data_IF_940534275487
#
_entry.id   IF_940534275487
#
_cell.length_a   1.000
_cell.length_b   1.000
_cell.length_c   1.000
_cell.angle_alpha   90.00
_cell.angle_beta   90.00
_cell.angle_gamma   90.00
#
_symmetry.space_group_name_H-M   'P 1'
#
loop_
_entity.id
_entity.type
_entity.pdbx_description
1 polymer ?
#
# COMPACT_ATOMS: atom_id res chain seq x y z
N UNK A 1 42.81 -0.26 -41.32
CA UNK A 1 42.43 0.61 -39.79
C UNK A 1 41.91 -0.22 -38.94
N UNK A 2 42.11 -0.94 -37.96
CA UNK A 2 41.58 -1.48 -37.37
C UNK A 2 40.91 -0.82 -36.46
N UNK A 3 39.70 -1.26 -35.39
CA UNK A 3 38.76 -0.48 -34.08
C UNK A 3 39.99 -0.66 -32.93
N UNK A 4 40.04 0.19 -32.25
CA UNK A 4 40.14 0.01 -31.09
C UNK A 4 39.20 0.83 -29.97
N UNK A 5 38.07 -0.36 -29.97
CA UNK A 5 37.05 -0.01 -28.76
C UNK A 5 37.74 -0.77 -27.42
N UNK A 6 38.49 0.39 -26.59
CA UNK A 6 38.74 0.33 -25.02
C UNK A 6 37.99 0.41 -24.73
N UNK A 7 37.33 -1.01 -24.07
CA UNK A 7 36.00 -1.19 -23.49
C UNK A 7 37.30 -0.47 -21.66
N UNK A 8 36.05 0.60 -21.52
CA UNK A 8 36.32 1.38 -20.15
C UNK A 8 35.89 0.18 -19.11
N UNK A 9 36.95 -0.58 -18.64
CA UNK A 9 36.77 -1.14 -17.12
C UNK A 9 36.36 -0.41 -15.95
N UNK A 10 35.25 -0.21 -15.72
CA UNK A 10 34.82 0.12 -14.59
C UNK A 10 35.71 0.08 -13.45
N UNK A 11 36.22 0.91 -12.54
CA UNK A 11 36.37 0.97 -11.37
C UNK A 11 36.15 -0.10 -10.20
N UNK A 12 36.72 -1.06 -9.77
CA UNK A 12 36.62 -1.55 -8.36
C UNK A 12 35.49 -1.17 -7.41
N UNK A 13 35.43 0.10 -7.36
CA UNK A 13 34.62 1.39 -6.16
C UNK A 13 33.53 1.27 -6.83
N UNK A 14 33.63 1.66 -8.42
CA UNK A 14 32.25 1.83 -8.94
C UNK A 14 31.36 0.49 -9.20
N UNK A 15 32.00 -0.42 -9.17
CA UNK A 15 31.07 -2.09 -8.98
C UNK A 15 30.53 -2.30 -8.13
N UNK A 16 31.46 -2.30 -7.06
CA UNK A 16 30.95 -2.30 -5.50
C UNK A 16 29.88 -1.38 -4.94
N UNK A 17 29.95 -0.13 -5.62
CA UNK A 17 28.32 0.89 -5.17
C UNK A 17 27.24 0.31 -5.89
N UNK A 18 27.90 0.16 -6.97
CA UNK A 18 26.52 -0.62 -8.31
C UNK A 18 26.07 -1.97 -7.38
N UNK A 19 26.75 -2.68 -6.93
CA UNK A 19 26.66 -3.95 -5.92
C UNK A 19 25.51 -3.46 -4.89
N UNK A 20 26.07 -2.66 -3.77
CA UNK A 20 25.37 -2.21 -2.91
C UNK A 20 24.05 -1.29 -3.24
N UNK A 21 23.97 -0.70 -4.21
CA UNK A 21 22.64 -0.04 -5.04
C UNK A 21 21.16 -1.17 -5.38
N UNK A 22 22.39 -2.26 -5.71
CA UNK A 22 20.83 -3.02 -6.24
C UNK A 22 20.56 -4.03 -4.96
N UNK A 23 21.56 -4.37 -4.21
CA UNK A 23 21.30 -4.83 -3.13
C UNK A 23 20.36 -4.05 -2.48
N UNK A 24 20.43 -2.60 -1.94
CA UNK A 24 19.22 -1.93 -1.49
C UNK A 24 17.40 -1.93 -1.82
N UNK A 25 17.77 -2.19 -3.22
CA UNK A 25 16.59 -2.37 -4.24
C UNK A 25 15.81 -3.19 -4.19
N UNK A 26 16.98 -4.49 -3.98
CA UNK A 26 16.10 -6.05 -3.81
C UNK A 26 15.62 -5.90 -2.56
N UNK A 27 16.33 -5.04 -1.46
CA UNK A 27 15.59 -5.14 0.02
C UNK A 27 14.20 -4.69 -0.30
N UNK A 28 14.12 -3.38 -0.40
CA UNK A 28 12.88 -2.66 -0.56
C UNK A 28 12.06 -3.73 -1.13
N UNK A 29 12.18 -3.95 -2.44
CA UNK A 29 11.04 -5.44 -3.02
C UNK A 29 10.66 -6.30 -2.26
N UNK A 30 11.65 -6.63 -1.42
CA UNK A 30 11.06 -7.90 -0.78
C UNK A 30 10.04 -7.55 0.58
N UNK A 31 10.73 -6.48 0.99
CA UNK A 31 10.14 -5.53 2.14
C UNK A 31 8.63 -4.90 1.70
N UNK A 32 8.51 -4.52 0.43
CA UNK A 32 7.04 -4.13 -0.44
C UNK A 32 5.99 -5.55 -0.39
N UNK A 33 6.62 -7.16 -1.24
CA UNK A 33 6.37 -7.92 -1.74
C UNK A 33 5.64 -8.43 -0.21
N UNK A 34 6.83 -8.58 0.92
CA UNK A 34 5.84 -9.12 2.24
C UNK A 34 5.02 -8.66 2.73
N UNK A 35 5.22 -7.35 2.28
CA UNK A 35 3.89 -6.54 3.17
C UNK A 35 2.34 -6.50 2.49
N UNK A 36 2.42 -6.75 1.10
CA UNK A 36 1.63 -7.02 0.30
C UNK A 36 1.03 -8.38 0.26
N UNK A 37 1.43 -9.59 0.71
CA UNK A 37 1.28 -10.37 1.04
C UNK A 37 0.89 -10.73 2.69
N UNK A 38 1.12 -10.08 3.34
CA UNK A 38 0.16 -9.70 4.83
C UNK A 38 -1.06 -9.22 4.64
N UNK A 39 -1.18 -8.18 3.36
CA UNK A 39 -2.74 -7.78 3.26
C UNK A 39 -3.61 -8.45 2.55
N UNK A 40 -2.83 -9.63 1.59
CA UNK A 40 -3.79 -10.69 1.58
C UNK A 40 -4.56 -11.91 2.27
N UNK A 41 -3.56 -11.68 3.15
CA UNK A 41 -3.80 -12.90 4.11
C UNK A 41 -4.40 -12.35 4.78
N UNK A 42 -4.34 -11.26 5.43
CA UNK A 42 -5.38 -10.26 6.36
C UNK A 42 -6.33 -10.79 7.18
N UNK A 43 -7.68 -10.73 5.68
CA UNK A 43 -8.85 -10.81 5.76
C UNK A 43 -8.95 -12.29 6.21
N UNK A 44 -7.85 -13.47 5.76
CA UNK A 44 -8.19 -14.96 6.08
C UNK A 44 -7.81 -15.40 7.50
N UNK A 45 -8.83 -16.45 7.68
CA UNK A 45 -9.46 -16.41 8.95
C UNK A 45 -8.25 -17.19 10.01
N UNK A 46 -7.15 -17.74 9.03
CA UNK A 46 -5.48 -18.15 9.73
C UNK A 46 -4.66 -16.78 10.17
N UNK A 47 -5.46 -15.88 9.55
CA UNK A 47 -4.32 -14.11 9.77
C UNK A 47 -5.26 -14.31 11.07
N UNK A 48 -6.28 -14.28 11.31
CA UNK A 48 -7.35 -13.35 12.53
C UNK A 48 -6.81 -14.53 13.52
N UNK A 49 -7.19 -16.02 13.73
CA UNK A 49 -6.80 -16.61 14.93
C UNK A 49 -5.82 -17.40 15.13
N UNK A 50 -4.59 -17.21 14.27
CA UNK A 50 -3.02 -17.37 14.40
C UNK A 50 -2.46 -16.66 14.45
N UNK A 51 -2.08 -15.52 13.49
CA UNK A 51 -1.25 -14.96 13.22
C UNK A 51 -1.23 -13.41 14.30
N UNK A 52 -2.54 -12.75 14.29
CA UNK A 52 -2.75 -12.19 15.17
C UNK A 52 -2.84 -12.06 16.64
N UNK A 53 -3.40 -13.19 17.48
CA UNK A 53 -3.17 -14.03 18.04
C UNK A 53 -1.52 -13.63 19.27
N UNK A 54 -0.64 -14.46 17.92
CA UNK A 54 0.47 -14.65 18.24
C UNK A 54 1.68 -12.63 18.25
N UNK A 55 1.02 -12.39 17.38
CA UNK A 55 1.36 -10.82 17.33
C UNK A 55 1.00 -10.18 18.32
N UNK A 56 -0.23 -10.17 18.76
CA UNK A 56 -1.38 -9.34 19.92
C UNK A 56 -0.56 -10.00 21.01
N UNK A 57 -0.04 -11.62 21.03
CA UNK A 57 0.82 -11.48 22.59
C UNK A 57 1.75 -11.72 23.19
N UNK A 58 2.79 -10.61 21.38
CA UNK A 58 3.96 -10.31 22.10
C UNK A 58 4.29 -8.73 22.02
N UNK A 59 3.31 -8.21 21.04
CA UNK A 59 2.96 -6.29 20.80
C UNK A 59 2.04 -5.67 21.98
N UNK A 60 0.85 -6.65 22.88
CA UNK A 60 0.17 -6.35 24.20
C UNK A 60 1.09 -5.80 25.55
N UNK A 61 1.72 -4.90 24.98
CA UNK A 61 2.86 -4.00 26.13
C UNK A 61 1.60 -3.19 26.66
N UNK A 62 1.90 -2.38 27.60
CA UNK A 62 1.04 -1.29 28.39
C UNK A 62 1.19 0.08 27.27
N UNK A 63 2.19 -0.04 26.69
CA UNK A 63 2.25 1.76 25.87
C UNK A 63 1.52 1.33 24.11
N UNK A 64 0.97 -0.11 23.91
CA UNK A 64 1.06 -0.43 22.11
C UNK A 64 -0.64 -0.14 22.42
N UNK A 65 -0.97 -1.20 23.51
CA UNK A 65 -2.28 -2.07 23.42
C UNK A 65 -2.77 -2.62 22.49
N UNK A 66 -4.10 -2.79 22.00
CA UNK A 66 -4.40 -4.09 20.61
C UNK A 66 -4.37 -3.27 19.69
N UNK A 67 -4.72 -1.65 19.62
CA UNK A 67 -4.82 -0.90 18.25
C UNK A 67 -3.18 -0.72 17.53
N UNK A 68 -2.07 -0.36 18.51
CA UNK A 68 -0.45 -0.64 18.47
C UNK A 68 -0.27 -1.87 17.40
N UNK A 69 -0.62 -3.05 17.63
CA UNK A 69 -0.38 -3.51 16.84
C UNK A 69 -0.61 -3.47 15.18
N UNK A 70 -1.83 -2.84 15.11
CA UNK A 70 -2.17 -2.80 13.89
C UNK A 70 -1.63 -1.64 12.92
N UNK A 71 -1.45 -0.78 14.28
CA UNK A 71 -0.58 0.35 13.46
C UNK A 71 0.78 0.60 12.83
N UNK A 72 1.20 -0.68 13.48
CA UNK A 72 3.20 -0.67 13.67
C UNK A 72 2.65 -2.33 12.29
N UNK A 73 2.01 -2.74 12.17
CA UNK A 73 2.02 -3.71 10.86
C UNK A 73 1.74 -2.82 9.21
N UNK A 74 0.90 -1.59 9.90
CA UNK A 74 0.92 -1.00 9.23
C UNK A 74 1.85 0.02 8.51
N UNK A 75 2.56 0.80 9.26
CA UNK A 75 3.33 1.63 9.53
C UNK A 75 4.74 1.77 9.18
N UNK A 76 5.49 0.41 9.94
CA UNK A 76 6.48 0.16 10.23
C UNK A 76 7.23 -0.42 8.45
N UNK A 77 7.03 -0.83 7.54
CA UNK A 77 7.40 -1.04 6.46
C UNK A 77 7.42 0.13 5.43
N UNK A 78 6.29 0.87 5.75
CA UNK A 78 6.40 2.32 5.04
C UNK A 78 7.66 3.27 5.83
N UNK A 79 8.04 3.20 6.85
CA UNK A 79 9.12 3.80 7.83
C UNK A 79 10.29 3.28 6.94
N UNK A 80 9.87 1.85 6.95
CA UNK A 80 11.49 1.15 6.78
C UNK A 80 12.16 1.39 5.23
N UNK A 81 11.14 1.17 4.20
CA UNK A 81 11.26 1.83 2.96
C UNK A 81 11.73 3.21 2.71
N UNK A 82 11.46 4.29 3.61
CA UNK A 82 11.63 5.46 3.89
C UNK A 82 12.66 5.89 4.55
N UNK A 83 13.48 5.05 5.00
CA UNK A 83 14.91 5.32 5.76
C UNK A 83 15.85 4.32 4.98
N UNK A 84 15.58 3.24 4.36
CA UNK A 84 16.51 2.35 3.21
C UNK A 84 16.36 3.34 1.89
N UNK A 85 15.42 4.48 1.81
CA UNK A 85 15.57 5.30 0.76
C UNK A 85 16.29 6.32 0.73
N UNK A 86 16.30 6.95 2.09
CA UNK A 86 16.83 8.06 2.76
C UNK A 86 18.97 8.18 2.38
N UNK A 87 18.72 6.58 2.84
CA UNK A 87 20.13 5.76 2.76
C UNK A 87 20.86 5.95 1.43
N UNK A 88 19.70 5.02 0.33
CA UNK A 88 20.24 5.13 -0.97
C UNK A 88 20.71 6.78 -1.72
N UNK A 89 19.40 7.55 -1.57
CA UNK A 89 19.97 8.80 -1.83
C UNK A 89 21.22 9.45 -1.51
N UNK A 90 21.48 9.16 0.29
CA UNK A 90 22.69 10.08 0.56
C UNK A 90 24.15 9.57 -0.03
N UNK A 91 23.80 7.97 -0.18
CA UNK A 91 24.87 6.88 -0.69
C UNK A 91 25.15 7.61 -2.47
N UNK A 92 24.08 7.90 -2.78
CA UNK A 92 24.36 7.56 -4.18
C UNK A 92 23.98 8.87 -4.97
N UNK A 93 23.46 9.55 -4.42
CA UNK A 93 23.66 10.87 -4.81
C UNK A 93 25.02 11.70 -5.11
N UNK A 94 26.12 11.78 -4.32
CA UNK A 94 27.69 12.00 -4.79
C UNK A 94 28.20 11.10 -5.65
N UNK A 95 27.61 9.67 -6.07
CA UNK A 95 28.37 8.78 -7.54
C UNK A 95 27.45 8.90 -8.43
N UNK A 96 26.46 9.76 -9.05
CA UNK A 96 25.98 9.63 -10.25
C UNK A 96 26.35 10.53 -11.07
N UNK A 97 26.68 11.87 -10.63
CA UNK A 97 27.32 13.08 -11.31
C UNK A 97 28.20 12.74 -12.26
N UNK A 98 29.20 11.97 -12.29
CA UNK A 98 30.45 11.47 -13.03
C UNK A 98 29.82 10.28 -14.00
N UNK A 99 28.38 10.11 -14.22
CA UNK A 99 27.97 8.95 -15.15
C UNK A 99 26.73 9.67 -15.75
N UNK A 100 26.36 10.78 -15.85
CA UNK A 100 25.49 10.75 -16.60
C UNK A 100 25.48 11.02 -18.30
N UNK A 101 26.84 11.36 -18.49
CA UNK A 101 26.90 11.24 -19.97
C UNK A 101 26.87 10.23 -20.64
N UNK A 102 26.45 9.38 -20.07
CA UNK A 102 26.91 7.53 -20.96
C UNK A 102 25.17 7.11 -20.93
N UNK A 103 24.45 7.44 -20.54
CA UNK A 103 23.21 6.49 -20.06
C UNK A 103 22.37 6.89 -21.33
N UNK A 104 22.49 7.82 -22.48
CA UNK A 104 21.58 7.99 -23.15
C UNK A 104 20.83 7.29 -24.22
N UNK A 105 21.79 5.83 -24.52
CA UNK A 105 21.59 5.18 -25.50
C UNK A 105 20.06 4.00 -24.96
N UNK A 106 20.33 4.49 -23.83
CA UNK A 106 19.44 3.37 -22.54
C UNK A 106 17.87 3.92 -22.96
N UNK A 107 18.04 5.11 -23.17
CA UNK A 107 16.34 5.84 -22.92
C UNK A 107 15.62 5.24 -23.86
N UNK A 108 15.97 4.88 -25.20
CA UNK A 108 15.17 4.34 -26.48
C UNK A 108 14.62 3.33 -26.50
N UNK A 109 14.87 2.62 -25.67
CA UNK A 109 13.95 1.05 -25.51
C UNK A 109 12.74 0.98 -24.46
N UNK A 110 13.33 1.94 -23.18
CA UNK A 110 12.13 2.26 -22.40
C UNK A 110 10.67 3.03 -22.89
N UNK A 111 10.94 3.60 -24.26
CA UNK A 111 10.68 4.63 -24.58
C UNK A 111 8.97 3.62 -25.11
N UNK A 112 9.30 2.60 -25.87
CA UNK A 112 8.03 1.92 -26.43
C UNK A 112 6.60 0.99 -25.07
N UNK A 113 7.56 1.39 -24.04
CA UNK A 113 6.34 1.07 -22.86
C UNK A 113 5.56 2.20 -22.27
N UNK A 114 6.20 3.10 -22.40
CA UNK A 114 5.26 4.34 -21.55
C UNK A 114 4.48 4.97 -23.29
N UNK A 115 3.94 4.40 -23.96
CA UNK A 115 3.00 5.30 -24.95
C UNK A 115 1.49 5.37 -24.13
N UNK A 116 1.12 6.55 -24.27
CA UNK A 116 -0.31 7.12 -23.21
C UNK A 116 -1.23 6.07 -23.67
N UNK A 117 -1.76 5.32 -22.79
CA UNK A 117 -2.92 4.99 -23.63
C UNK A 117 -4.39 5.60 -23.07
N UNK A 118 -4.19 6.74 -22.43
CA UNK A 118 -5.61 7.58 -22.48
C UNK A 118 -5.34 8.94 -22.89
N UNK A 119 -5.94 9.53 -23.48
CA UNK A 119 -5.99 10.83 -24.66
C UNK A 119 -6.72 11.72 -23.86
N UNK A 120 -6.52 12.27 -23.15
CA UNK A 120 -7.07 13.89 -22.82
C UNK A 120 -8.71 13.93 -21.96
N UNK A 121 -8.17 13.41 -20.59
CA UNK A 121 -9.52 14.09 -19.64
C UNK A 121 -8.61 14.59 -18.28
N UNK A 122 -9.43 15.01 -17.43
CA UNK A 122 -8.92 16.33 -16.72
C UNK A 122 -8.25 16.13 -15.51
N UNK A 123 -7.63 14.61 -15.46
CA UNK A 123 -7.25 13.72 -14.43
C UNK A 123 -5.32 13.81 -15.35
N UNK A 124 -5.25 14.01 -16.28
CA UNK A 124 -3.68 14.00 -16.94
C UNK A 124 -4.01 12.59 -17.61
N UNK A 125 -2.37 12.71 -18.89
CA UNK A 125 -1.92 11.73 -19.42
C UNK A 125 -1.39 10.28 -18.10
N UNK A 126 -2.13 9.18 -18.27
CA UNK A 126 -1.92 7.74 -17.22
C UNK A 126 -1.45 6.92 -18.36
N UNK A 127 0.05 6.05 -17.90
CA UNK A 127 0.23 5.57 -18.47
C UNK A 127 -0.23 4.11 -18.53
N UNK A 128 -0.62 3.05 -19.01
CA UNK A 128 -0.98 1.64 -19.14
C UNK A 128 -0.61 0.94 -18.04
N UNK A 129 0.49 1.38 -17.56
CA UNK A 129 0.99 0.40 -16.30
C UNK A 129 0.67 0.78 -14.95
N UNK A 130 0.48 2.42 -14.98
CA UNK A 130 -0.43 2.85 -13.88
C UNK A 130 -1.44 2.46 -13.36
N UNK A 131 -1.94 2.40 -14.70
CA UNK A 131 -3.86 1.79 -14.82
C UNK A 131 -3.67 0.66 -14.30
N UNK A 132 -2.69 -0.60 -14.74
CA UNK A 132 -2.58 -1.67 -14.38
C UNK A 132 -1.99 -2.15 -12.59
N UNK A 133 -1.42 -0.86 -12.22
CA UNK A 133 -1.20 -1.29 -10.78
C UNK A 133 -2.61 -0.62 -10.08
N UNK A 134 -3.39 0.50 -10.34
CA UNK A 134 -4.59 1.05 -10.06
C UNK A 134 -5.60 -0.24 -9.87
N UNK A 135 -5.45 -1.16 -11.19
CA UNK A 135 -6.63 -1.78 -11.12
C UNK A 135 -6.44 -3.54 -10.50
N UNK A 136 -4.72 -3.38 -10.01
CA UNK A 136 -4.53 -4.45 -9.74
C UNK A 136 -4.79 -4.23 -7.84
N UNK A 137 -4.66 -2.78 -7.35
CA UNK A 137 -5.00 -2.65 -6.08
C UNK A 137 -6.19 -2.12 -5.54
N UNK A 138 -7.23 -2.15 -6.70
CA UNK A 138 -9.15 -1.99 -6.34
C UNK A 138 -8.96 -3.62 -6.50
N UNK A 139 -8.42 -4.53 -7.21
CA UNK A 139 -8.46 -5.98 -7.20
C UNK A 139 -8.50 -6.50 -5.75
N UNK A 140 -7.17 -6.10 -5.06
CA UNK A 140 -6.65 -6.33 -3.53
C UNK A 140 -7.93 -5.89 -2.54
N UNK A 141 -8.70 -4.26 -2.72
CA UNK A 141 -9.57 -4.11 -1.75
C UNK A 141 -10.80 -5.05 -1.96
N UNK A 142 -11.19 -5.39 -3.28
CA UNK A 142 -12.43 -5.99 -3.54
C UNK A 142 -12.18 -7.61 -2.63
N UNK A 143 -10.94 -8.05 -2.73
CA UNK A 143 -10.34 -9.41 -2.23
C UNK A 143 -10.67 -9.34 -0.66
N UNK A 144 -10.27 -8.21 -0.71
CA UNK A 144 -9.98 -8.19 1.16
C UNK A 144 -11.76 -8.19 1.88
N UNK A 145 -12.67 -7.20 0.79
CA UNK A 145 -13.59 -6.99 1.43
C UNK A 145 -14.75 -7.99 1.19
N UNK A 146 -14.77 -8.77 0.26
CA UNK A 146 -15.77 -9.94 -0.11
C UNK A 146 -14.97 -10.83 0.49
N UNK A 147 -13.86 -11.62 1.19
CA UNK A 147 -13.44 -12.65 1.84
C UNK A 147 -13.56 -11.85 4.00
N UNK A 148 -13.22 -10.85 4.02
CA UNK A 148 -13.80 -10.39 5.45
C UNK A 148 -15.35 -10.63 5.20
N UNK A 149 -16.38 -10.43 4.57
CA UNK A 149 -17.81 -10.06 4.33
C UNK A 149 -18.39 -11.32 4.75
N UNK A 150 -17.57 -12.51 3.29
CA UNK A 150 -18.07 -14.28 3.96
C UNK A 150 -17.76 -14.46 5.13
N UNK A 151 -16.38 -14.38 5.62
CA UNK A 151 -16.10 -14.69 6.87
C UNK A 151 -16.83 -13.80 8.16
N UNK A 152 -17.52 -12.98 7.85
CA UNK A 152 -18.41 -12.58 8.59
C UNK A 152 -19.91 -13.16 8.75
N UNK A 153 -20.43 -12.86 7.91
CA UNK A 153 -21.61 -13.37 7.49
C UNK A 153 -22.20 -14.92 7.92
N UNK A 154 -20.78 -15.40 7.75
CA UNK A 154 -21.16 -16.99 8.02
C UNK A 154 -20.99 -17.56 9.19
N UNK A 155 -20.60 -16.35 10.08
CA UNK A 155 -20.62 -16.26 11.57
C UNK A 155 -21.24 -15.67 12.18
N UNK A 156 -22.30 -14.68 11.59
CA UNK A 156 -23.03 -13.78 11.82
C UNK A 156 -24.56 -14.72 11.84
N UNK A 157 -25.36 -14.78 10.77
CA UNK A 157 -25.60 -15.77 10.54
C UNK A 157 -25.90 -16.95 11.94
N UNK A 158 -25.15 -17.85 12.54
CA UNK A 158 -24.82 -18.91 13.52
C UNK A 158 -24.92 -18.84 14.95
N UNK A 159 -24.29 -17.10 14.82
CA UNK A 159 -24.34 -16.53 16.17
C UNK A 159 -25.49 -15.57 16.69
N UNK A 160 -26.17 -15.02 15.94
CA UNK A 160 -26.80 -13.44 16.15
C UNK A 160 -28.27 -14.24 16.15
N UNK A 161 -28.66 -14.87 15.80
CA UNK A 161 -29.90 -15.48 15.75
C UNK A 161 -30.17 -16.20 17.43
N UNK A 162 -29.35 -16.48 18.20
CA UNK A 162 -29.46 -17.10 19.19
C UNK A 162 -28.82 -16.34 20.28
N UNK A 163 -27.91 -15.08 20.38
CA UNK A 163 -27.49 -14.30 21.44
C UNK A 163 -27.87 -12.64 21.90
N UNK A 164 -27.94 -12.10 20.72
CA UNK A 164 -28.44 -10.65 20.95
C UNK A 164 -29.88 -10.21 20.80
N UNK A 165 -30.86 -10.98 19.99
CA UNK A 165 -32.23 -10.73 19.99
C UNK A 165 -32.68 -9.29 18.82
N UNK A 166 -31.51 -8.88 18.40
CA UNK A 166 -31.40 -8.11 17.37
C UNK A 166 -32.00 -8.81 15.88
N UNK A 167 -31.93 -8.33 15.26
CA UNK A 167 -32.76 -8.57 13.52
C UNK A 167 -31.25 -9.09 12.93
N UNK A 168 -31.26 -10.01 12.04
CA UNK A 168 -30.40 -10.57 11.43
C UNK A 168 -29.82 -9.54 10.74
N UNK A 169 -30.31 -8.43 9.64
CA UNK A 169 -30.15 -7.46 9.19
C UNK A 169 -29.19 -6.16 9.75
N UNK A 170 -29.76 -6.26 11.15
CA UNK A 170 -29.15 -5.15 11.51
C UNK A 170 -27.15 -5.15 11.79
N UNK A 171 -26.97 -6.67 12.43
CA UNK A 171 -25.92 -7.34 12.71
C UNK A 171 -25.31 -7.52 11.36
N UNK A 172 -25.64 -7.58 10.63
CA UNK A 172 -25.00 -7.27 8.96
C UNK A 172 -24.44 -5.93 8.53
N UNK A 173 -25.63 -5.10 8.58
CA UNK A 173 -25.34 -3.77 8.06
C UNK A 173 -23.97 -3.62 9.98
N UNK A 174 -23.89 -3.58 10.49
CA UNK A 174 -22.75 -3.05 11.99
C UNK A 174 -21.39 -3.93 11.00
N UNK A 175 -21.43 -4.92 10.85
CA UNK A 175 -20.27 -6.03 10.04
C UNK A 175 -20.12 -5.83 9.11
N UNK A 176 -20.90 -4.82 8.02
CA UNK A 176 -20.21 -4.18 6.52
C UNK A 176 -19.45 -3.09 6.87
N UNK A 177 -20.46 -2.28 7.90
CA UNK A 177 -19.91 -0.93 8.53
C UNK A 177 -18.21 -1.06 8.76
N UNK A 178 -17.58 -2.05 9.80
CA UNK A 178 -16.64 -2.22 10.13
C UNK A 178 -15.82 -2.97 9.36
N UNK A 179 -16.00 -3.42 8.67
CA UNK A 179 -15.59 -3.80 6.81
C UNK A 179 -14.54 -2.79 6.29
N UNK A 180 -15.71 -1.57 5.75
CA UNK A 180 -15.37 -0.31 5.05
C UNK A 180 -14.25 0.44 5.91
N UNK A 181 -14.14 0.50 7.47
CA UNK A 181 -13.34 0.55 7.91
C UNK A 181 -12.24 0.04 7.93
N UNK A 182 -11.99 -0.75 8.35
CA UNK A 182 -10.81 -1.78 8.32
C UNK A 182 -10.24 -1.72 7.21
N UNK A 183 -10.82 -1.57 5.65
CA UNK A 183 -10.27 -1.40 4.31
C UNK A 183 -9.44 0.01 4.15
N UNK A 184 -10.13 1.06 4.66
CA UNK A 184 -9.97 2.28 5.17
C UNK A 184 -8.07 2.20 5.42
N UNK A 185 -8.00 1.31 6.36
CA UNK A 185 -6.89 1.11 6.86
C UNK A 185 -5.68 0.35 5.90
N UNK A 186 -6.23 -0.12 4.88
CA UNK A 186 -5.27 -0.55 3.69
C UNK A 186 -4.94 0.76 3.24
N UNK A 187 -5.79 1.71 2.44
CA UNK A 187 -5.91 2.25 1.71
C UNK A 187 -4.98 3.95 2.55
N UNK A 188 -5.26 4.11 3.92
CA UNK A 188 -4.62 4.98 4.42
C UNK A 188 -2.99 4.69 4.36
N UNK A 189 -2.88 3.37 4.53
CA UNK A 189 -1.27 2.48 4.86
C UNK A 189 -0.72 3.21 3.24
N UNK A 190 -1.49 3.03 2.03
CA UNK A 190 -0.79 3.42 0.87
C UNK A 190 -0.54 4.68 0.90
N UNK A 191 -1.53 5.69 1.08
CA UNK A 191 -1.34 7.02 0.87
C UNK A 191 -0.06 7.44 1.58
N UNK A 192 0.74 7.20 2.59
CA UNK A 192 2.02 7.50 2.98
C UNK A 192 2.93 7.49 2.18
N UNK A 193 3.11 6.56 1.60
CA UNK A 193 4.08 6.37 -0.23
C UNK A 193 4.40 7.87 -0.57
N UNK A 194 3.16 8.38 -1.39
CA UNK A 194 3.29 9.83 -2.06
C UNK A 194 3.58 10.52 -1.62
N UNK A 195 3.77 11.13 -0.27
CA UNK A 195 3.73 12.30 0.31
C UNK A 195 4.98 13.08 0.33
N UNK A 196 5.96 12.30 -0.06
CA UNK A 196 7.40 13.52 -0.19
C UNK A 196 7.17 13.67 -1.54
N UNK A 197 7.26 14.46 -2.22
CA UNK A 197 7.63 15.34 -3.04
C UNK A 197 9.55 15.24 -3.24
N UNK A 198 10.20 15.22 -2.76
CA UNK A 198 11.31 14.60 -2.44
C UNK A 198 11.82 13.69 -1.87
N UNK A 199 10.78 12.57 -1.67
CA UNK A 199 11.26 11.04 -1.40
C UNK A 199 12.39 10.21 -2.02
N UNK A 200 13.29 9.74 -1.70
CA UNK A 200 14.20 8.70 -1.99
C UNK A 200 13.45 7.77 -2.86
N UNK A 201 12.59 7.60 -2.41
CA UNK A 201 11.35 6.29 -3.05
C UNK A 201 11.31 6.27 -4.54
N UNK A 202 10.77 7.90 -4.69
CA UNK A 202 10.71 8.14 -6.87
C UNK A 202 11.91 7.45 -7.55
N UNK A 203 13.20 7.95 -7.38
CA UNK A 203 13.91 7.83 -7.94
C UNK A 203 14.50 5.87 -7.50
N UNK A 204 13.87 5.59 -6.74
CA UNK A 204 14.26 3.94 -6.66
C UNK A 204 13.38 3.29 -7.75
N UNK A 205 12.07 3.49 -7.94
CA UNK A 205 10.97 3.59 -8.63
C UNK A 205 11.35 3.57 -10.01
N UNK A 206 11.62 4.38 -10.14
CA UNK A 206 11.77 5.33 -11.82
C UNK A 206 10.54 5.81 -11.78
N UNK A 207 9.74 6.57 -11.18
CA UNK A 207 8.33 6.83 -11.91
C UNK A 207 8.62 8.56 -11.37
N UNK A 208 7.69 9.21 -12.32
CA UNK A 208 7.79 10.80 -11.98
C UNK A 208 6.93 11.11 -10.74
N UNK A 209 7.13 12.46 -10.67
CA UNK A 209 6.52 13.18 -9.73
C UNK A 209 4.76 13.53 -9.99
N UNK A 210 4.57 13.42 -10.71
CA UNK A 210 3.29 13.56 -11.85
C UNK A 210 2.36 12.66 -11.37
N UNK A 211 3.17 11.28 -11.52
CA UNK A 211 2.77 9.87 -11.80
C UNK A 211 2.18 9.42 -10.17
N UNK A 212 3.46 10.00 -9.12
CA UNK A 212 3.01 10.07 -7.94
C UNK A 212 1.53 11.05 -7.29
N UNK A 213 1.77 11.86 -7.51
CA UNK A 213 1.06 12.84 -7.21
C UNK A 213 -0.60 12.38 -7.64
N UNK A 214 -0.84 12.02 -8.96
CA UNK A 214 -2.30 11.35 -9.67
C UNK A 214 -2.75 10.48 -8.71
N UNK A 215 -1.82 9.32 -8.44
CA UNK A 215 -1.54 8.24 -7.71
C UNK A 215 -2.74 8.30 -5.85
N UNK A 216 -1.80 9.76 -5.42
CA UNK A 216 -2.49 9.62 -4.16
C UNK A 216 -3.68 10.53 -4.23
N UNK A 217 -3.93 11.77 -5.31
CA UNK A 217 -5.61 11.85 -5.35
C UNK A 217 -6.48 11.13 -5.44
N UNK A 218 -6.34 10.01 -6.22
CA UNK A 218 -6.70 8.74 -6.51
C UNK A 218 -7.00 7.83 -5.68
N UNK A 219 -6.19 7.64 -4.82
CA UNK A 219 -6.43 6.68 -3.78
C UNK A 219 -7.18 7.81 -2.19
N UNK A 220 -6.63 9.35 -2.46
CA UNK A 220 -7.79 9.70 -1.22
C UNK A 220 -8.91 9.89 -1.42
N UNK A 221 -9.49 9.74 -3.00
CA UNK A 221 -11.13 9.99 -3.17
C UNK A 221 -11.70 8.13 -3.07
N UNK A 222 -10.46 7.06 -2.87
CA UNK A 222 -10.91 6.24 -2.46
C UNK A 222 -11.09 5.90 -0.92
N UNK A 223 -10.10 6.58 -0.03
CA UNK A 223 -10.39 6.50 0.81
C UNK A 223 -11.76 7.09 1.50
N UNK A 224 -11.67 8.51 0.82
CA UNK A 224 -12.53 9.51 1.81
C UNK A 224 -14.04 8.95 1.25
N UNK A 225 -14.33 7.54 0.20
CA UNK A 225 -15.36 7.12 -0.31
C UNK A 225 -15.30 6.43 0.78
N UNK A 226 -14.98 5.60 1.39
CA UNK A 226 -14.76 4.13 2.40
C UNK A 226 -15.10 4.81 4.04
N UNK A 227 -14.67 5.52 3.79
CA UNK A 227 -14.59 5.94 5.23
C UNK A 227 -15.93 6.95 5.60
N UNK A 228 -16.55 7.79 4.50
CA UNK A 228 -17.62 8.71 4.17
C UNK A 228 -18.88 7.11 4.03
N UNK A 229 -18.91 6.15 3.93
CA UNK A 229 -19.63 5.06 3.62
C UNK A 229 -19.75 3.91 5.21
N UNK A 230 -18.22 3.94 6.09
CA UNK A 230 -18.52 3.32 6.88
C UNK A 230 -19.10 4.23 7.81
N UNK A 231 -18.52 5.47 7.99
CA UNK A 231 -19.87 6.72 8.73
C UNK A 231 -21.13 6.58 8.65
N UNK A 232 -21.52 6.51 7.45
CA UNK A 232 -22.97 6.30 7.00
C UNK A 232 -23.98 5.19 7.55
N UNK A 233 -22.87 3.58 7.25
CA UNK A 233 -23.82 2.80 7.46
C UNK A 233 -23.74 2.88 9.28
N UNK A 234 -22.68 2.98 10.16
CA UNK A 234 -22.84 3.43 11.70
C UNK A 234 -23.78 4.42 11.76
N UNK A 235 -23.82 5.48 10.90
CA UNK A 235 -24.89 6.09 11.80
C UNK A 235 -26.74 5.58 11.33
N UNK A 236 -27.17 4.74 10.24
CA UNK A 236 -27.64 3.96 9.68
C UNK A 236 -28.37 2.93 11.37
N UNK A 237 -26.81 2.25 11.31
CA UNK A 237 -27.21 1.21 12.53
C UNK A 237 -27.62 1.95 13.59
N UNK A 238 -26.71 3.04 14.27
CA UNK A 238 -27.49 3.75 15.28
C UNK A 238 -28.74 3.98 15.79
N UNK A 239 -29.16 4.57 14.39
CA UNK A 239 -30.61 5.25 14.30
C UNK A 239 -31.67 3.94 14.12
N UNK A 240 -31.52 2.89 13.81
CA UNK A 240 -32.12 1.55 13.76
C UNK A 240 -32.18 1.13 15.20
N UNK A 241 -31.23 0.87 15.89
CA UNK A 241 -31.03 0.07 17.60
C UNK A 241 -31.50 0.98 18.43
N UNK A 242 -32.02 2.32 18.28
CA UNK A 242 -32.07 3.16 19.50
C UNK A 242 -30.74 3.45 20.07
N UNK A 243 -29.65 2.76 19.99
CA UNK A 243 -27.91 3.22 20.83
C UNK A 243 -27.95 4.59 20.78
N UNK A 244 -28.50 5.85 19.70
CA UNK A 244 -28.34 7.23 19.90
C UNK A 244 -28.35 7.40 21.04
N UNK A 245 -30.24 7.46 21.70
CA UNK A 245 -30.17 7.79 23.36
C UNK A 245 -29.71 7.04 24.47
N UNK A 246 -28.69 6.19 24.32
CA UNK A 246 -27.93 5.26 25.27
C UNK A 246 -26.32 6.10 25.54
N UNK A 247 -26.33 7.19 24.40
CA UNK A 247 -24.55 8.21 24.76
C UNK A 247 -24.94 9.57 25.66
N UNK A 248 -26.52 9.24 25.74
CA UNK A 248 -26.55 10.32 26.88
C UNK A 248 -26.72 9.88 28.09
#
# INVERSE_FOLDING_TARGET
>A
MADNQEMVKRSPTQEKCGRVQSAIKMLVLVVLVGWIFIWIMMPTNKYRHVWLRQLLAKTNSTYFGTQGTILMINTSPIILIAALGCVYLHLFKKSNDYSNMERDGQKRKATIWKRPVLVKGPLGIVSGTEFAFLMMFIALLIWSFATYLHNSLVKITRKSAVEDGNKVWEEKLESVALRFGQIGNICLSFLFFPVARGSSVLPLFGLTSESSIKYHIWLGHIVMTLFTSHGICYIIYWAVTNQLSQVH
#
